data_IF_072976509236
#
_entry.id   IF_072976509236
#
_cell.length_a   1.000
_cell.length_b   1.000
_cell.length_c   1.000
_cell.angle_alpha   90.00
_cell.angle_beta   90.00
_cell.angle_gamma   90.00
#
_symmetry.space_group_name_H-M   'P 1'
#
loop_
_entity.id
_entity.type
_entity.pdbx_description
1 polymer ?
#
# COMPACT_ATOMS: atom_id res chain seq x y z
N UNK A 1 26.41 15.18 -66.10
CA UNK A 1 26.25 14.78 -64.27
C UNK A 1 25.27 13.84 -64.69
N UNK A 2 24.95 12.65 -64.18
CA UNK A 2 23.63 12.08 -63.84
C UNK A 2 23.95 11.59 -63.13
N UNK A 3 22.69 11.81 -61.96
CA UNK A 3 22.93 11.37 -60.40
C UNK A 3 22.40 10.08 -60.67
N UNK A 4 22.92 8.91 -60.22
CA UNK A 4 22.68 7.78 -59.71
C UNK A 4 22.11 7.64 -58.25
N UNK A 5 20.87 7.44 -57.96
CA UNK A 5 20.06 7.05 -57.12
C UNK A 5 20.05 5.72 -56.76
N UNK A 6 21.14 5.47 -56.08
CA UNK A 6 21.08 3.75 -55.73
C UNK A 6 20.37 3.90 -54.27
N UNK A 7 18.77 3.17 -54.42
CA UNK A 7 18.64 2.90 -53.21
C UNK A 7 17.75 1.63 -53.74
N UNK A 8 18.71 0.13 -53.15
CA UNK A 8 18.33 -0.89 -53.20
C UNK A 8 17.50 -1.28 -51.80
N UNK A 9 16.64 -1.05 -52.00
CA UNK A 9 15.30 -1.76 -50.57
C UNK A 9 15.71 -3.35 -50.44
N UNK A 10 16.90 -3.69 -49.71
CA UNK A 10 16.99 -5.00 -49.75
C UNK A 10 15.68 -5.73 -48.94
N UNK A 11 15.50 -6.97 -50.20
CA UNK A 11 13.96 -7.70 -49.58
C UNK A 11 13.84 -7.98 -48.34
N UNK A 12 14.69 -8.24 -47.56
CA UNK A 12 14.47 -8.52 -45.94
C UNK A 12 13.84 -7.56 -45.62
N UNK A 13 14.52 -6.13 -45.55
CA UNK A 13 13.63 -5.19 -44.85
C UNK A 13 12.34 -4.52 -45.49
N UNK A 14 11.69 -4.86 -46.56
CA UNK A 14 10.87 -5.37 -47.05
C UNK A 14 9.82 -6.22 -46.69
N UNK A 15 10.77 -7.00 -46.11
CA UNK A 15 9.77 -8.58 -46.18
C UNK A 15 9.45 -7.69 -44.10
N UNK A 16 10.18 -7.54 -43.02
CA UNK A 16 10.38 -7.45 -42.00
C UNK A 16 9.13 -6.53 -42.11
N UNK A 17 8.87 -5.54 -42.51
CA UNK A 17 8.19 -3.99 -42.85
C UNK A 17 6.82 -4.73 -42.86
N UNK A 18 7.00 -5.89 -44.24
CA UNK A 18 5.37 -6.60 -43.69
C UNK A 18 4.82 -7.26 -42.87
N UNK A 19 5.96 -8.23 -42.78
CA UNK A 19 5.00 -8.74 -40.87
C UNK A 19 4.94 -8.06 -40.38
N UNK A 20 5.67 -7.43 -40.36
CA UNK A 20 5.27 -5.61 -39.49
C UNK A 20 4.05 -5.49 -38.94
N UNK A 21 3.13 -5.61 -40.43
CA UNK A 21 2.09 -4.57 -40.96
C UNK A 21 1.29 -5.83 -40.98
N UNK A 22 1.42 -6.75 -41.32
CA UNK A 22 0.73 -8.21 -41.04
C UNK A 22 0.32 -8.49 -39.69
N UNK A 23 1.34 -8.40 -38.88
CA UNK A 23 1.01 -8.52 -37.07
C UNK A 23 0.26 -7.66 -36.41
N UNK A 24 0.95 -6.29 -37.18
CA UNK A 24 -0.43 -5.15 -36.47
C UNK A 24 -1.65 -5.70 -36.78
N UNK A 25 -1.67 -5.83 -38.31
CA UNK A 25 -3.33 -6.08 -38.97
C UNK A 25 -3.82 -7.07 -38.31
N UNK A 26 -3.51 -8.55 -37.98
CA UNK A 26 -3.85 -9.82 -37.39
C UNK A 26 -3.39 -9.24 -35.88
N UNK A 27 -2.71 -8.21 -35.21
CA UNK A 27 -3.04 -8.21 -33.72
C UNK A 27 -4.90 -8.14 -33.80
N UNK A 28 -5.21 -9.28 -32.99
CA UNK A 28 -6.79 -8.82 -32.99
C UNK A 28 -6.94 -8.11 -32.44
N UNK A 29 -8.33 -7.77 -32.91
CA UNK A 29 -9.14 -5.91 -32.73
C UNK A 29 -9.20 -6.36 -31.25
N UNK A 30 -9.23 -4.98 -30.58
CA UNK A 30 -9.60 -4.90 -29.14
C UNK A 30 -10.60 -6.34 -28.61
N UNK A 31 -10.48 -6.73 -27.96
CA UNK A 31 -11.40 -8.05 -27.13
C UNK A 31 -12.78 -7.02 -26.93
N UNK A 32 -13.45 -8.22 -27.13
CA UNK A 32 -15.68 -7.41 -26.84
C UNK A 32 -15.45 -6.97 -24.79
N UNK A 33 -14.51 -7.45 -24.35
CA UNK A 33 -14.28 -7.19 -23.16
C UNK A 33 -13.45 -5.08 -22.90
N UNK A 34 -12.37 -5.32 -24.14
CA UNK A 34 -11.63 -3.89 -23.86
C UNK A 34 -13.05 -2.65 -24.54
N UNK A 35 -13.95 -2.91 -25.60
CA UNK A 35 -15.05 -2.32 -25.94
C UNK A 35 -15.92 -2.30 -24.64
N UNK A 36 -16.61 -3.38 -24.30
CA UNK A 36 -16.99 -3.07 -23.02
C UNK A 36 -17.11 -2.42 -21.52
N UNK A 37 -15.42 -2.65 -21.56
CA UNK A 37 -14.68 -1.64 -20.87
C UNK A 37 -14.57 -0.33 -20.85
N UNK A 38 -14.83 0.17 -21.94
CA UNK A 38 -14.60 1.43 -22.50
C UNK A 38 -16.10 2.12 -22.52
N UNK A 39 -16.73 1.19 -22.86
CA UNK A 39 -18.52 1.84 -22.56
C UNK A 39 -19.29 1.52 -21.44
N UNK A 40 -18.12 1.00 -20.25
CA UNK A 40 -18.23 1.30 -18.80
C UNK A 40 -18.03 2.47 -18.77
N UNK A 41 -16.61 2.90 -18.71
CA UNK A 41 -15.33 3.66 -18.12
C UNK A 41 -16.49 5.24 -18.69
N UNK A 42 -16.61 4.90 -19.95
CA UNK A 42 -17.16 6.87 -20.82
C UNK A 42 -18.57 6.67 -20.36
N UNK A 43 -19.83 5.52 -19.88
CA UNK A 43 -20.89 5.91 -19.34
C UNK A 43 -20.76 6.21 -17.82
N UNK A 44 -19.90 5.69 -16.90
CA UNK A 44 -19.84 6.42 -15.63
C UNK A 44 -18.95 7.97 -15.36
N UNK A 45 -18.03 7.96 -16.45
CA UNK A 45 -17.86 9.63 -16.35
C UNK A 45 -18.67 10.37 -16.82
N UNK A 46 -19.79 10.09 -18.24
CA UNK A 46 -20.73 10.99 -18.36
C UNK A 46 -21.60 11.02 -16.89
N UNK A 47 -22.16 10.09 -16.59
CA UNK A 47 -22.76 9.95 -15.28
C UNK A 47 -22.60 10.96 -13.85
N UNK A 48 -21.14 10.68 -14.01
CA UNK A 48 -20.24 12.03 -13.08
C UNK A 48 -19.78 13.75 -13.79
N UNK A 49 -20.11 13.12 -14.40
CA UNK A 49 -20.30 15.10 -15.42
C UNK A 49 -21.57 15.78 -14.81
N UNK A 50 -22.79 14.85 -15.38
CA UNK A 50 -24.20 15.36 -14.81
C UNK A 50 -24.30 15.69 -13.17
N UNK A 51 -23.53 15.41 -12.25
CA UNK A 51 -23.54 15.64 -11.22
C UNK A 51 -22.25 16.57 -10.68
N UNK A 52 -22.54 17.78 -11.01
CA UNK A 52 -21.71 18.76 -10.88
C UNK A 52 -21.24 19.38 -9.64
N UNK A 53 -20.01 19.56 -9.18
CA UNK A 53 -19.80 19.33 -7.56
C UNK A 53 -19.28 21.34 -7.63
N UNK A 54 -20.09 21.86 -7.00
CA UNK A 54 -19.98 23.25 -6.56
C UNK A 54 -18.51 23.42 -5.68
N UNK A 55 -18.22 24.41 -6.82
CA UNK A 55 -16.82 24.69 -6.12
C UNK A 55 -17.44 25.63 -4.66
N UNK A 56 -18.49 25.88 -4.58
CA UNK A 56 -19.24 27.05 -4.04
C UNK A 56 -19.35 26.41 -2.43
N UNK A 57 -19.55 25.32 -2.41
CA UNK A 57 -19.76 23.82 -1.34
C UNK A 57 -19.41 22.66 -1.55
N UNK A 58 -18.15 22.92 -0.95
CA UNK A 58 -17.59 20.97 -1.21
C UNK A 58 -18.27 20.59 0.03
N UNK A 59 -18.69 18.73 -0.34
CA UNK A 59 -19.23 17.99 0.56
C UNK A 59 -18.50 17.85 1.51
N UNK A 60 -18.88 17.72 2.99
CA UNK A 60 -18.23 17.57 4.17
C UNK A 60 -17.98 16.48 4.74
N UNK A 61 -17.26 15.50 4.34
CA UNK A 61 -17.09 13.64 4.79
C UNK A 61 -16.05 13.79 6.07
N UNK A 62 -16.62 13.31 7.01
CA UNK A 62 -15.99 12.72 8.12
C UNK A 62 -15.67 11.30 7.87
N UNK A 63 -14.31 10.49 7.90
CA UNK A 63 -13.90 9.55 7.67
C UNK A 63 -13.14 8.59 9.20
N UNK A 64 -13.50 7.98 9.62
CA UNK A 64 -12.64 7.39 10.62
C UNK A 64 -12.63 5.39 10.95
N UNK A 65 -12.24 4.78 11.53
CA UNK A 65 -10.79 5.14 12.14
C UNK A 65 -9.44 4.28 11.32
N UNK A 66 -8.72 3.68 11.91
CA UNK A 66 -7.50 3.03 10.95
C UNK A 66 -6.48 3.83 10.23
N UNK A 67 -5.40 4.23 10.91
CA UNK A 67 -4.31 4.85 9.75
C UNK A 67 -2.56 4.85 10.20
N UNK A 68 -2.13 4.12 9.44
CA UNK A 68 -0.88 3.83 9.28
C UNK A 68 0.36 4.14 8.46
N UNK A 69 1.58 4.16 8.86
CA UNK A 69 2.64 4.22 7.46
C UNK A 69 3.31 2.55 7.28
N UNK A 70 2.88 2.81 6.34
CA UNK A 70 3.80 1.17 5.42
C UNK A 70 5.25 2.09 5.21
N UNK A 71 6.18 1.03 5.59
CA UNK A 71 7.29 0.91 4.74
C UNK A 71 7.72 -0.15 4.25
N UNK A 72 7.72 -0.11 2.88
CA UNK A 72 8.10 -1.41 2.27
C UNK A 72 9.81 -1.91 2.04
N UNK A 73 10.51 -2.43 1.98
CA UNK A 73 12.00 -2.86 2.03
C UNK A 73 12.13 -4.27 1.66
N UNK A 74 13.07 -4.66 1.08
CA UNK A 74 13.29 -6.46 0.23
C UNK A 74 13.73 -6.66 1.91
N UNK A 75 12.87 -7.90 2.17
CA UNK A 75 12.70 -8.61 3.01
C UNK A 75 14.20 -9.14 3.54
N UNK A 76 14.20 -9.60 2.57
CA UNK A 76 15.99 -10.44 3.20
C UNK A 76 17.15 -9.67 3.43
N UNK A 77 17.02 -8.69 2.41
CA UNK A 77 18.08 -7.28 2.75
C UNK A 77 18.18 -6.84 4.12
N UNK A 78 17.06 -6.48 4.64
CA UNK A 78 16.45 -6.27 6.21
C UNK A 78 17.09 -7.24 6.72
N UNK A 79 16.71 -8.32 6.73
CA UNK A 79 16.79 -9.27 7.87
C UNK A 79 18.21 -9.54 7.95
N UNK A 80 18.95 -9.71 6.94
CA UNK A 80 20.45 -9.62 6.81
C UNK A 80 21.34 -8.27 7.57
N UNK A 81 20.68 -7.31 7.28
CA UNK A 81 21.42 -6.29 7.80
C UNK A 81 21.08 -5.85 9.50
N UNK A 82 20.15 -6.35 10.15
CA UNK A 82 20.00 -6.84 11.61
C UNK A 82 20.37 -8.27 12.04
N UNK A 83 21.73 -9.02 10.70
CA UNK A 83 21.80 -10.17 11.23
C UNK A 83 20.96 -11.32 11.94
N UNK A 84 20.11 -10.87 10.93
CA UNK A 84 18.95 -12.47 11.63
C UNK A 84 19.50 -13.60 10.84
N UNK A 85 19.87 -14.46 11.43
CA UNK A 85 20.42 -15.46 10.48
C UNK A 85 18.65 -16.39 10.35
N UNK A 86 18.86 -17.49 9.20
CA UNK A 86 18.14 -18.68 8.81
C UNK A 86 17.94 -19.38 10.13
N UNK A 87 16.91 -20.41 10.29
CA UNK A 87 16.50 -21.30 11.05
C UNK A 87 16.83 -22.36 10.45
N UNK A 88 16.63 -23.47 10.97
CA UNK A 88 16.48 -25.12 10.31
C UNK A 88 15.43 -25.15 10.37
N UNK A 89 14.09 -25.04 11.26
CA UNK A 89 13.14 -24.62 11.84
C UNK A 89 11.87 -24.17 11.67
N UNK A 90 11.30 -23.92 10.40
CA UNK A 90 10.17 -23.09 10.10
C UNK A 90 9.04 -23.57 11.51
N UNK A 91 8.34 -22.16 11.80
CA UNK A 91 7.45 -22.62 12.65
C UNK A 91 5.84 -21.23 12.30
N UNK A 92 5.32 -21.84 12.52
CA UNK A 92 4.35 -20.65 12.60
C UNK A 92 4.02 -19.93 13.85
N UNK A 93 4.24 -18.79 13.98
CA UNK A 93 3.62 -18.37 15.38
C UNK A 93 2.27 -16.92 14.86
N UNK A 94 1.75 -17.27 16.24
CA UNK A 94 0.15 -16.10 16.01
C UNK A 94 1.16 -14.48 16.17
N UNK A 95 1.96 -14.37 16.96
CA UNK A 95 2.68 -12.80 17.22
C UNK A 95 4.41 -13.43 17.67
N UNK A 96 4.84 -12.43 17.62
CA UNK A 96 6.39 -12.15 17.38
C UNK A 96 7.08 -11.70 18.80
N UNK A 97 7.65 -12.40 19.58
CA UNK A 97 8.26 -12.43 20.82
C UNK A 97 9.36 -11.55 20.87
N UNK A 98 9.92 -12.68 20.06
CA UNK A 98 11.61 -12.52 19.57
C UNK A 98 12.66 -12.78 18.60
N UNK A 99 13.37 -12.59 18.41
CA UNK A 99 14.57 -12.65 17.40
C UNK A 99 14.30 -14.07 16.60
N UNK A 100 14.68 -15.29 17.55
CA UNK A 100 14.20 -16.64 17.19
C UNK A 100 12.79 -16.74 16.29
N UNK A 101 12.02 -16.84 17.05
CA UNK A 101 10.55 -16.50 16.39
C UNK A 101 10.07 -15.56 14.93
N UNK A 102 11.06 -14.90 14.84
CA UNK A 102 10.93 -13.93 13.63
C UNK A 102 11.60 -14.46 12.70
N UNK A 103 12.65 -15.63 12.78
CA UNK A 103 13.23 -15.91 12.16
C UNK A 103 12.48 -17.51 11.55
N UNK A 104 12.20 -18.05 12.70
CA UNK A 104 11.22 -19.41 12.48
C UNK A 104 9.79 -19.23 11.54
N UNK A 105 9.05 -17.87 12.17
CA UNK A 105 7.53 -17.48 11.46
C UNK A 105 7.91 -17.25 9.76
N UNK A 106 8.66 -16.07 9.53
CA UNK A 106 9.77 -15.68 8.34
C UNK A 106 10.14 -16.83 7.21
N UNK A 107 10.87 -17.80 8.00
CA UNK A 107 10.98 -18.44 7.13
C UNK A 107 9.54 -19.98 6.71
N UNK A 108 9.11 -19.90 7.52
CA UNK A 108 7.20 -21.04 7.08
C UNK A 108 6.76 -20.11 6.09
N UNK A 109 6.67 -18.44 5.95
CA UNK A 109 5.97 -18.11 4.87
C UNK A 109 6.48 -17.88 3.45
N UNK A 110 8.23 -17.95 3.61
CA UNK A 110 8.71 -17.30 2.50
C UNK A 110 9.02 -18.10 1.71
N UNK A 111 9.16 -19.53 2.45
CA UNK A 111 10.03 -20.81 1.29
C UNK A 111 8.56 -21.09 0.38
N UNK A 112 7.01 -21.16 0.75
CA UNK A 112 5.96 -21.52 0.17
C UNK A 112 5.41 -19.74 -0.76
N UNK A 113 6.20 -18.41 -0.71
CA UNK A 113 5.38 -17.47 -0.54
C UNK A 113 4.47 -17.46 -0.52
N UNK A 114 4.09 -17.22 0.53
CA UNK A 114 2.86 -17.21 1.14
C UNK A 114 2.82 -15.81 1.97
N UNK A 115 1.67 -15.52 1.87
CA UNK A 115 1.46 -13.53 2.59
C UNK A 115 1.32 -14.14 3.99
N UNK A 116 1.62 -13.19 4.82
CA UNK A 116 1.42 -12.87 5.93
C UNK A 116 1.75 -12.15 6.83
N UNK A 117 0.65 -11.40 8.05
CA UNK A 117 0.78 -10.24 9.02
C UNK A 117 1.39 -10.44 10.46
N UNK A 118 2.01 -9.98 10.77
CA UNK A 118 2.14 -10.54 12.41
C UNK A 118 2.44 -9.76 13.11
N UNK A 119 1.90 -9.32 14.25
CA UNK A 119 1.96 -8.68 15.66
C UNK A 119 3.79 -9.27 16.28
N UNK A 120 4.42 -7.80 16.26
CA UNK A 120 5.59 -8.14 16.80
C UNK A 120 5.35 -7.29 18.53
N UNK A 121 5.53 -7.71 19.59
CA UNK A 121 4.94 -7.63 20.66
C UNK A 121 5.93 -7.27 21.16
N UNK A 122 7.48 -7.44 20.88
CA UNK A 122 8.57 -7.40 21.35
C UNK A 122 9.13 -5.20 21.13
N UNK A 123 8.88 -4.13 21.61
CA UNK A 123 9.25 -3.21 20.84
C UNK A 123 10.56 -2.85 20.48
N UNK A 124 11.74 -3.44 22.02
CA UNK A 124 13.09 -3.45 21.23
C UNK A 124 13.36 -3.75 19.87
N UNK A 125 13.02 -5.04 19.45
CA UNK A 125 12.76 -5.76 18.05
C UNK A 125 12.77 -4.72 16.85
N UNK A 126 10.93 -4.55 17.18
CA UNK A 126 10.43 -3.77 16.43
C UNK A 126 11.03 -2.55 16.34
N UNK A 127 11.21 -1.57 17.22
CA UNK A 127 11.85 -0.17 16.61
C UNK A 127 13.54 -0.88 15.91
N UNK A 128 13.96 -2.30 16.37
CA UNK A 128 15.56 -1.85 15.54
C UNK A 128 15.15 -2.56 14.15
N UNK A 129 14.12 -3.13 13.73
CA UNK A 129 13.82 -3.71 12.45
C UNK A 129 13.38 -2.45 11.47
N UNK A 130 12.32 -1.51 12.17
CA UNK A 130 11.96 0.33 11.90
C UNK A 130 13.20 0.67 11.49
N UNK A 131 13.79 1.23 12.63
CA UNK A 131 15.41 1.66 12.13
C UNK A 131 16.01 1.36 10.61
N UNK A 132 16.50 0.01 11.29
CA UNK A 132 17.43 -0.67 9.97
C UNK A 132 16.54 -0.65 8.73
N UNK A 133 15.49 -0.79 8.70
CA UNK A 133 14.48 -0.56 7.33
C UNK A 133 14.66 0.90 6.80
N UNK A 134 14.50 2.19 7.64
CA UNK A 134 14.77 3.68 6.60
C UNK A 134 16.23 3.34 6.27
N UNK A 135 17.33 2.97 6.89
CA UNK A 135 18.15 2.69 6.68
C UNK A 135 18.62 2.11 4.94
N UNK A 136 17.66 1.57 5.00
CA UNK A 136 18.22 0.87 3.53
C UNK A 136 17.86 1.20 2.21
N UNK A 137 18.83 1.36 1.22
CA UNK A 137 18.84 1.93 0.10
C UNK A 137 17.66 1.27 -0.89
N UNK A 138 16.48 1.94 -1.28
CA UNK A 138 15.21 2.33 -1.82
C UNK A 138 14.60 1.62 -0.86
N UNK A 139 14.03 1.84 -0.31
CA UNK A 139 13.07 1.49 0.97
C UNK A 139 12.01 2.91 0.26
N UNK A 140 10.74 2.39 0.39
CA UNK A 140 10.27 3.74 0.24
C UNK A 140 8.88 3.53 1.26
N UNK A 141 8.13 4.50 1.81
CA UNK A 141 7.17 4.63 2.28
C UNK A 141 5.61 5.11 1.75
N UNK A 142 4.88 4.72 2.26
CA UNK A 142 3.51 5.53 2.11
C UNK A 142 2.43 5.21 3.01
N UNK A 143 1.28 6.71 2.83
CA UNK A 143 -0.21 6.31 3.75
C UNK A 143 -0.61 4.81 3.41
N UNK A 144 -0.60 4.41 4.68
CA UNK A 144 -1.63 3.22 4.81
C UNK A 144 -2.83 3.49 5.85
N UNK A 145 -3.18 2.60 5.73
CA UNK A 145 -5.22 2.42 6.26
C UNK A 145 -6.25 2.78 5.89
N UNK A 146 -7.18 2.03 5.62
CA UNK A 146 -8.01 2.42 5.29
C UNK A 146 -8.92 3.78 5.08
N UNK A 147 -9.01 4.60 5.99
CA UNK A 147 -9.80 5.80 6.17
C UNK A 147 -8.52 6.76 5.76
N UNK A 148 -7.34 7.04 6.16
CA UNK A 148 -6.56 7.94 5.46
C UNK A 148 -6.66 8.02 3.95
N UNK A 149 -6.38 6.38 3.48
CA UNK A 149 -6.77 6.55 1.37
C UNK A 149 -7.92 6.83 1.50
N UNK A 150 -9.21 6.95 1.88
CA UNK A 150 -10.39 7.36 1.56
C UNK A 150 -10.84 8.60 1.76
N UNK A 151 -9.88 9.26 2.76
CA UNK A 151 -9.99 10.44 2.69
C UNK A 151 -8.84 11.38 2.21
N UNK A 152 -7.68 10.73 1.26
CA UNK A 152 -7.04 11.49 0.22
C UNK A 152 -7.47 11.63 -1.36
N UNK A 153 -8.86 10.32 -1.59
CA UNK A 153 -9.93 10.06 -2.40
C UNK A 153 -10.39 11.30 -2.36
N UNK A 154 -11.41 11.15 -1.39
CA UNK A 154 -12.16 12.43 -1.14
C UNK A 154 -12.17 14.00 -1.22
N UNK A 155 -10.70 13.67 -0.55
CA UNK A 155 -9.87 15.38 -0.96
C UNK A 155 -9.63 15.62 -2.52
N UNK A 156 -9.51 14.35 -2.82
CA UNK A 156 -9.13 14.91 -4.51
C UNK A 156 -10.41 14.74 -5.68
N UNK A 157 -11.32 14.60 -4.39
CA UNK A 157 -12.80 14.67 -5.54
C UNK A 157 -13.60 15.51 -5.31
N UNK A 158 -12.58 17.12 -4.26
CA UNK A 158 -13.44 17.92 -4.09
C UNK A 158 -13.89 17.78 -2.47
N UNK A 159 -14.17 17.12 -1.60
CA UNK A 159 -14.31 17.25 -0.87
C UNK A 159 -14.16 17.70 0.59
N UNK A 160 -14.44 18.47 1.52
CA UNK A 160 -13.97 18.63 2.84
C UNK A 160 -13.92 17.50 3.62
N UNK A 161 -12.71 17.02 4.41
CA UNK A 161 -12.41 15.60 4.63
C UNK A 161 -11.97 16.12 6.49
N UNK A 162 -12.95 15.30 7.29
CA UNK A 162 -12.61 15.47 8.53
C UNK A 162 -12.09 13.72 9.07
N UNK A 163 -10.76 13.64 9.31
CA UNK A 163 -10.15 12.59 9.40
C UNK A 163 -10.07 12.13 10.82
N UNK A 164 -10.62 11.00 11.05
CA UNK A 164 -10.33 10.14 12.37
C UNK A 164 -9.39 8.85 12.35
N UNK A 165 -8.21 9.61 12.95
CA UNK A 165 -6.68 8.59 13.63
C UNK A 165 -5.77 9.53 14.03
N UNK A 166 -4.56 9.42 15.09
CA UNK A 166 -3.49 9.53 15.93
C UNK A 166 -2.07 9.48 14.60
N UNK A 167 -1.68 10.50 14.45
CA UNK A 167 -0.64 10.55 13.02
C UNK A 167 0.22 11.80 13.65
N UNK A 168 1.80 11.95 13.33
CA UNK A 168 2.64 12.18 13.40
C UNK A 168 2.24 13.63 12.51
N UNK A 169 2.97 15.06 13.32
CA UNK A 169 3.28 16.18 12.35
C UNK A 169 3.53 15.87 10.47
N UNK A 170 4.96 15.24 10.52
CA UNK A 170 5.28 14.93 9.18
C UNK A 170 4.06 14.12 7.96
N UNK A 171 3.43 12.97 8.97
CA UNK A 171 2.61 12.55 8.45
C UNK A 171 1.28 13.55 7.98
N UNK A 172 1.16 14.58 8.84
CA UNK A 172 -0.67 15.41 8.60
C UNK A 172 -0.21 16.15 7.56
N UNK A 173 1.14 16.36 7.20
CA UNK A 173 1.76 17.64 6.41
C UNK A 173 1.82 17.01 4.96
N UNK A 174 2.04 15.39 4.69
CA UNK A 174 1.50 14.93 3.69
C UNK A 174 0.32 14.81 2.82
N UNK A 175 -0.83 14.97 3.80
CA UNK A 175 -2.18 15.32 3.78
C UNK A 175 -2.56 16.35 3.11
N UNK A 176 -3.82 16.36 1.82
CA UNK A 176 -4.45 17.52 1.38
C UNK A 176 -4.54 18.42 2.50
N UNK A 177 -4.58 19.74 1.97
CA UNK A 177 -4.95 20.89 2.69
C UNK A 177 -6.69 21.05 2.63
N UNK A 178 -7.37 20.21 2.22
CA UNK A 178 -8.74 19.81 2.60
C UNK A 178 -8.99 18.94 3.44
N UNK A 179 -8.01 17.85 4.08
CA UNK A 179 -7.91 17.19 5.29
C UNK A 179 -7.73 17.43 6.75
N UNK A 180 -8.59 17.82 7.49
CA UNK A 180 -8.62 17.87 9.29
C UNK A 180 -8.59 16.85 9.65
N UNK A 181 -7.44 16.60 10.40
CA UNK A 181 -7.29 15.46 11.79
C UNK A 181 -7.99 16.15 12.83
N UNK A 182 -8.95 14.92 13.10
CA UNK A 182 -9.32 14.46 14.61
C UNK A 182 -8.84 13.69 15.53
N UNK A 183 -7.69 13.54 16.03
CA UNK A 183 -7.16 12.74 16.14
C UNK A 183 -5.84 12.84 17.22
N UNK A 184 -4.94 12.04 18.14
CA UNK A 184 -4.34 12.43 19.24
C UNK A 184 -2.77 13.17 17.60
N UNK A 185 -2.21 13.67 18.08
CA UNK A 185 -0.61 14.17 17.58
C UNK A 185 0.30 13.36 18.36
N UNK A 186 0.44 11.99 17.88
CA UNK A 186 1.58 11.47 18.15
C UNK A 186 3.42 11.52 17.37
N UNK A 187 4.12 11.19 18.40
CA UNK A 187 5.98 11.69 17.68
C UNK A 187 5.78 10.27 16.33
N UNK A 188 5.55 9.28 17.16
CA UNK A 188 5.65 7.72 15.85
C UNK A 188 4.36 7.23 15.63
N UNK A 189 3.86 7.61 14.16
CA UNK A 189 2.27 6.71 14.14
C UNK A 189 2.89 4.80 14.09
N UNK A 190 1.41 4.24 13.73
CA UNK A 190 1.66 2.72 14.13
C UNK A 190 2.01 3.09 12.24
N UNK A 191 3.18 1.62 12.37
CA UNK A 191 4.17 1.36 11.15
C UNK A 191 3.83 0.20 11.00
N UNK A 192 3.42 -0.24 9.67
CA UNK A 192 3.45 -1.52 8.89
C UNK A 192 4.69 -1.99 8.07
N UNK A 193 5.11 -2.68 8.88
CA UNK A 193 6.65 -3.14 8.14
C UNK A 193 6.41 -3.92 6.89
N UNK A 194 6.11 -3.89 5.94
CA UNK A 194 6.60 -4.89 4.80
C UNK A 194 7.27 -5.21 3.86
N UNK A 195 7.56 -6.13 4.35
CA UNK A 195 9.24 -6.90 3.47
C UNK A 195 8.71 -7.65 2.59
N UNK A 196 8.93 -7.60 1.48
CA UNK A 196 8.52 -7.73 0.23
C UNK A 196 10.13 -8.64 -0.36
N UNK A 197 9.61 -9.70 -1.33
CA UNK A 197 10.60 -10.68 -1.74
C UNK A 197 10.19 -11.24 -3.19
N UNK A 198 10.95 -11.35 -4.28
CA UNK A 198 10.72 -11.71 -5.22
C UNK A 198 10.46 -12.78 -5.76
N UNK A 199 10.08 -13.60 -6.56
CA UNK A 199 9.95 -15.04 -6.88
C UNK A 199 11.92 -15.78 -6.96
N UNK A 200 11.76 -16.60 -6.64
CA UNK A 200 13.52 -17.23 -6.29
C UNK A 200 14.07 -16.38 -5.63
N UNK A 201 13.92 -15.72 -4.74
CA UNK A 201 14.65 -15.00 -3.69
C UNK A 201 15.09 -16.26 -2.42
N UNK A 202 16.46 -15.89 -2.07
CA UNK A 202 17.11 -16.58 -0.99
C UNK A 202 17.15 -16.50 0.04
N UNK A 203 17.22 -17.14 1.16
CA UNK A 203 17.55 -16.82 2.54
C UNK A 203 18.13 -18.30 3.38
N UNK A 204 18.85 -18.01 3.37
CA UNK A 204 19.63 -19.22 3.81
C UNK A 204 19.49 -20.53 2.58
N UNK A 205 18.89 -21.89 3.68
CA UNK A 205 18.34 -23.38 2.74
C UNK A 205 17.37 -22.96 1.71
N UNK A 206 16.25 -21.94 2.59
CA UNK A 206 15.34 -21.33 1.61
C UNK A 206 14.95 -20.57 0.75
N UNK A 207 14.54 -21.30 -0.48
CA UNK A 207 13.97 -20.34 -1.54
C UNK A 207 12.52 -20.06 -1.65
N UNK A 208 11.87 -19.38 -2.07
CA UNK A 208 10.59 -18.80 -2.17
C UNK A 208 10.58 -18.76 -3.55
N UNK A 209 9.30 -19.75 -3.57
CA UNK A 209 8.30 -20.39 -5.13
C UNK A 209 7.84 -19.05 -5.40
N UNK A 210 7.32 -17.99 -5.34
CA UNK A 210 6.66 -16.92 -5.93
C UNK A 210 6.83 -15.70 -5.07
N UNK A 211 6.67 -14.79 -5.77
CA UNK A 211 6.83 -13.23 -5.10
C UNK A 211 5.76 -12.93 -4.26
N UNK A 212 6.18 -12.42 -2.83
CA UNK A 212 5.30 -11.90 -1.80
C UNK A 212 6.09 -11.32 -1.24
N UNK A 213 5.18 -10.90 0.48
CA UNK A 213 4.89 -10.14 1.55
C UNK A 213 5.01 -10.67 2.67
N UNK A 214 6.02 -10.31 4.04
CA UNK A 214 5.43 -10.86 5.38
C UNK A 214 5.61 -9.25 6.07
N UNK A 215 4.35 -9.25 6.67
CA UNK A 215 4.32 -8.00 7.15
C UNK A 215 4.73 -8.27 8.59
N UNK A 216 5.42 -7.24 9.37
CA UNK A 216 5.48 -6.97 10.75
C UNK A 216 5.02 -5.53 11.04
N UNK A 217 3.90 -5.73 11.96
CA UNK A 217 3.77 -4.46 12.99
C UNK A 217 3.63 -4.37 14.45
N UNK A 218 3.88 -3.57 15.03
CA UNK A 218 3.35 -2.79 16.61
C UNK A 218 2.46 -1.78 16.94
N UNK A 219 1.04 -1.83 16.30
CA UNK A 219 0.14 -1.03 16.66
C UNK A 219 -0.30 -1.07 18.19
N UNK A 220 -0.19 0.83 18.56
CA UNK A 220 -0.42 0.84 19.59
C UNK A 220 -1.98 1.72 19.86
N UNK A 221 -2.34 1.98 18.60
CA UNK A 221 -3.52 3.14 18.74
C UNK A 221 -4.92 2.79 17.39
N UNK A 222 -4.15 2.15 16.62
CA UNK A 222 -5.39 1.57 15.62
C UNK A 222 -6.37 0.16 16.43
N UNK A 223 -6.00 -0.55 16.74
CA UNK A 223 -7.00 -1.62 17.70
C UNK A 223 -7.59 -1.41 18.51
N UNK A 224 -6.89 -0.42 19.41
CA UNK A 224 -7.52 1.04 20.48
C UNK A 224 -8.59 2.08 20.04
N UNK A 225 -8.68 2.00 19.05
CA UNK A 225 -9.32 3.27 18.35
C UNK A 225 -9.19 4.50 19.01
N UNK A 226 -7.72 4.87 19.77
CA UNK A 226 -7.46 5.82 20.45
C UNK A 226 -8.00 7.28 19.98
N UNK A 227 -7.99 7.26 18.74
CA UNK A 227 -8.62 8.87 18.15
C UNK A 227 -10.42 9.22 18.18
N UNK A 228 -10.84 8.03 18.38
CA UNK A 228 -12.33 7.69 18.64
C UNK A 228 -13.35 9.23 19.73
N UNK A 229 -12.33 9.41 20.77
CA UNK A 229 -13.13 10.43 21.69
C UNK A 229 -12.87 12.15 20.81
N UNK A 230 -11.75 11.81 20.41
CA UNK A 230 -11.36 13.41 19.69
C UNK A 230 -11.86 13.47 18.27
N UNK A 231 -12.09 12.34 17.46
CA UNK A 231 -13.12 12.53 16.00
C UNK A 231 -14.52 12.90 17.11
N UNK A 232 -15.25 12.15 17.81
CA UNK A 232 -16.49 12.70 17.77
C UNK A 232 -17.05 13.97 18.22
N UNK A 233 -15.77 14.19 19.00
CA UNK A 233 -16.03 15.98 19.84
C UNK A 233 -16.12 16.56 18.53
N UNK A 234 -15.19 16.64 16.97
CA UNK A 234 -15.00 17.34 16.06
C UNK A 234 -15.86 17.32 15.40
N UNK A 235 -16.58 16.25 15.50
CA UNK A 235 -17.76 15.90 14.08
C UNK A 235 -19.24 16.29 14.94
N UNK A 236 -19.56 17.24 15.73
CA UNK A 236 -20.28 17.89 15.92
C UNK A 236 -20.23 19.32 15.25
N UNK A 237 -19.13 19.81 15.43
CA UNK A 237 -18.90 21.17 14.51
C UNK A 237 -18.70 21.08 13.34
N UNK A 238 -17.76 19.86 12.67
CA UNK A 238 -17.80 19.85 11.53
C UNK A 238 -19.08 19.85 10.68
N UNK A 239 -20.20 18.86 11.15
CA UNK A 239 -21.47 18.58 10.91
C UNK A 239 -21.60 18.12 9.58
N UNK A 240 -20.93 16.86 9.40
CA UNK A 240 -20.38 16.08 8.01
C UNK A 240 -22.39 15.75 7.38
N UNK A 241 -22.18 15.76 5.99
CA UNK A 241 -22.74 15.72 4.69
C UNK A 241 -23.26 13.86 4.83
N UNK A 242 -21.83 12.96 5.33
CA UNK A 242 -21.23 11.60 5.25
C UNK A 242 -20.43 11.43 6.64
N UNK A 243 -20.39 10.25 7.34
CA UNK A 243 -20.10 9.73 8.18
C UNK A 243 -19.67 8.04 7.34
N UNK A 244 -18.32 7.86 7.14
CA UNK A 244 -17.56 6.50 7.02
C UNK A 244 -16.76 5.66 7.83
N UNK A 245 -17.13 5.04 8.72
CA UNK A 245 -16.60 3.93 9.51
C UNK A 245 -15.53 2.74 8.74
N UNK A 246 -14.41 2.70 9.32
CA UNK A 246 -13.47 1.62 8.89
C UNK A 246 -12.24 1.52 10.02
N UNK A 247 -11.78 0.48 9.68
CA UNK A 247 -10.80 0.26 10.39
C UNK A 247 -10.69 -0.75 11.89
N UNK A 248 -11.93 -0.96 11.99
CA UNK A 248 -12.59 -1.90 12.94
C UNK A 248 -12.23 -3.35 12.91
N UNK A 249 -11.84 -3.86 12.06
CA UNK A 249 -10.76 -5.00 11.22
C UNK A 249 -10.12 -5.01 12.31
N UNK A 250 -8.79 -4.15 12.73
CA UNK A 250 -7.76 -4.21 13.28
C UNK A 250 -8.14 -4.21 14.50
N UNK A 251 -8.96 -4.24 14.85
CA UNK A 251 -9.57 -5.05 16.58
C UNK A 251 -9.40 -6.29 16.46
N UNK A 252 -9.79 -6.99 15.50
CA UNK A 252 -9.65 -9.06 15.35
C UNK A 252 -8.15 -9.38 15.62
N UNK A 253 -8.60 -10.52 16.23
CA UNK A 253 -7.55 -11.09 16.92
C UNK A 253 -6.14 -10.20 17.58
N UNK A 254 -6.29 -9.08 18.16
CA UNK A 254 -5.60 -8.56 18.49
C UNK A 254 -5.29 -9.03 20.35
N UNK A 255 -4.13 -8.91 20.98
CA UNK A 255 -3.75 -9.19 22.49
C UNK A 255 -4.24 -8.26 23.36
N UNK A 256 -5.63 -7.91 23.51
CA UNK A 256 -5.56 -6.81 23.93
C UNK A 256 -5.54 -7.26 25.77
N UNK A 257 -4.77 -6.33 26.76
CA UNK A 257 -4.70 -6.30 28.03
C UNK A 257 -5.71 -6.39 28.68
N UNK A 258 -5.88 -7.36 29.64
CA UNK A 258 -7.32 -8.04 30.60
C UNK A 258 -7.26 -7.05 31.68
#
# INVERSE_FOLDING_TARGET
MAVELRSSLKYGSVLSFTVLLLAYWFRSPQSVLDERLGAVLSSLLRAERKVGMSNIARPRVAIGFGGCVDIIVDGVTLLNKIGLRPTDQPLHHDYIENVEQLAQSFAYFFAPGAASERLVVNDTLFSQLVEASRELPGNRWSIGGNAPMMAGRMASEGCDVLLGGSFSPDFIDYLSEHITVAGNTVEEPDIHLILEYPSGATWGPYTSRRANRYIVHSDDHNPYLDSMEAFEKKLQSFNPDLLVVGGLQMMDNFPFKQ
#
